data_IF_101552833025
#
_entry.id   IF_101552833025
#
_cell.length_a   1.000
_cell.length_b   1.000
_cell.length_c   1.000
_cell.angle_alpha   90.00
_cell.angle_beta   90.00
_cell.angle_gamma   90.00
#
_symmetry.space_group_name_H-M   'P 1'
#
loop_
_entity.id
_entity.type
_entity.pdbx_description
1 polymer ?
#
# COMPACT_ATOMS: atom_id res chain seq x y z
N UNK A 1 4.32 -13.87 13.84
CA UNK A 1 5.67 -14.06 12.93
C UNK A 1 5.39 -14.36 11.59
N UNK A 2 4.68 -13.68 10.54
CA UNK A 2 3.76 -13.88 9.17
C UNK A 2 3.99 -15.18 8.71
N UNK A 3 3.42 -16.11 9.03
CA UNK A 3 3.13 -17.59 8.77
C UNK A 3 1.99 -17.25 7.05
N UNK A 4 1.61 -16.22 6.95
CA UNK A 4 0.21 -16.03 5.77
C UNK A 4 1.26 -16.26 4.44
N UNK A 5 2.43 -15.66 4.32
CA UNK A 5 2.90 -15.70 2.85
C UNK A 5 3.01 -17.02 2.21
N UNK A 6 2.67 -18.08 3.03
CA UNK A 6 3.06 -19.57 3.02
C UNK A 6 1.51 -19.66 1.60
N UNK A 7 0.63 -18.93 1.38
CA UNK A 7 -0.39 -19.22 0.42
C UNK A 7 -0.44 -18.42 -0.31
N UNK A 8 0.85 -17.52 -0.99
CA UNK A 8 0.44 -17.33 -2.17
C UNK A 8 2.02 -18.00 -2.79
N UNK A 9 1.44 -19.20 -3.55
CA UNK A 9 2.43 -19.62 -4.42
C UNK A 9 3.13 -18.89 -4.99
N UNK A 10 4.49 -18.84 -4.77
CA UNK A 10 5.77 -18.33 -5.70
C UNK A 10 6.70 -17.63 -4.78
N UNK A 11 6.46 -17.55 -3.28
CA UNK A 11 7.05 -16.19 -2.70
C UNK A 11 7.34 -16.57 -1.29
N UNK A 12 8.27 -17.46 -1.06
CA UNK A 12 8.28 -17.48 0.70
C UNK A 12 9.46 -17.10 1.33
N UNK A 13 9.87 -16.94 2.65
CA UNK A 13 10.86 -16.52 4.06
C UNK A 13 11.11 -17.72 3.60
N UNK A 14 12.54 -17.50 3.18
CA UNK A 14 13.57 -18.77 3.59
C UNK A 14 14.40 -18.99 5.13
N UNK A 15 15.02 -19.54 5.23
CA UNK A 15 15.55 -19.71 6.53
C UNK A 15 16.26 -18.70 7.56
N UNK A 16 17.09 -17.89 6.46
CA UNK A 16 17.57 -16.75 6.19
C UNK A 16 16.84 -15.18 6.86
N UNK A 17 15.71 -15.61 7.09
CA UNK A 17 14.36 -15.10 7.14
C UNK A 17 14.35 -13.75 5.65
N UNK A 18 14.85 -14.51 4.68
CA UNK A 18 14.79 -13.42 3.33
C UNK A 18 13.71 -14.15 2.61
N UNK A 19 12.79 -12.97 1.91
CA UNK A 19 11.77 -13.76 0.80
C UNK A 19 13.33 -14.65 -0.91
N UNK A 20 12.55 -15.50 -0.98
CA UNK A 20 13.04 -16.43 -2.25
C UNK A 20 11.66 -16.66 -3.09
N UNK A 21 11.94 -16.60 -4.52
CA UNK A 21 11.11 -17.06 -5.67
C UNK A 21 10.77 -19.13 -5.51
N UNK A 22 9.79 -19.32 -5.26
CA UNK A 22 9.47 -21.06 -5.01
C UNK A 22 8.48 -21.35 -6.28
N UNK A 23 8.46 -21.98 -7.01
CA UNK A 23 6.87 -22.19 -7.46
C UNK A 23 6.92 -21.09 -8.42
N UNK A 24 7.07 -19.85 -8.80
CA UNK A 24 6.94 -19.13 -9.66
C UNK A 24 6.66 -19.65 -11.22
N UNK A 25 5.63 -19.12 -11.63
CA UNK A 25 5.20 -19.85 -13.52
C UNK A 25 6.49 -19.00 -14.10
N UNK A 26 6.93 -20.03 -15.04
CA UNK A 26 7.95 -19.82 -15.81
C UNK A 26 7.80 -18.68 -17.25
N UNK A 27 6.07 -18.78 -17.21
CA UNK A 27 5.34 -17.53 -17.94
C UNK A 27 5.39 -16.45 -17.52
N UNK A 28 5.73 -16.15 -15.94
CA UNK A 28 6.33 -14.71 -15.67
C UNK A 28 7.26 -13.81 -16.07
N UNK A 29 7.06 -12.58 -16.46
CA UNK A 29 8.38 -11.73 -16.46
C UNK A 29 9.79 -12.25 -15.41
N UNK A 30 10.95 -11.87 -15.54
CA UNK A 30 11.92 -12.41 -15.03
C UNK A 30 12.38 -11.14 -13.96
N UNK A 31 11.98 -9.74 -14.42
CA UNK A 31 11.98 -8.35 -14.20
C UNK A 31 10.95 -8.53 -12.93
N UNK A 32 9.98 -8.95 -13.14
CA UNK A 32 8.82 -8.65 -12.31
C UNK A 32 9.45 -9.43 -10.71
N UNK A 33 9.20 -10.97 -11.65
CA UNK A 33 9.56 -11.70 -10.33
C UNK A 33 10.68 -11.50 -8.92
N UNK A 34 11.96 -10.90 -10.25
CA UNK A 34 12.98 -10.44 -9.49
C UNK A 34 12.72 -9.56 -8.44
N UNK A 35 12.14 -8.55 -9.12
CA UNK A 35 11.44 -7.42 -8.27
C UNK A 35 10.47 -7.52 -7.03
N UNK A 36 9.56 -8.13 -7.36
CA UNK A 36 9.00 -8.60 -6.50
C UNK A 36 9.37 -9.36 -4.91
N UNK A 37 10.60 -10.23 -5.15
CA UNK A 37 11.10 -10.66 -4.24
C UNK A 37 12.07 -9.71 -3.68
N UNK A 38 13.05 -8.80 -4.24
CA UNK A 38 14.17 -7.64 -3.76
C UNK A 38 12.95 -6.63 -3.18
N UNK A 39 11.89 -6.05 -3.54
CA UNK A 39 11.37 -5.54 -2.90
C UNK A 39 10.48 -5.56 -1.41
N UNK A 40 10.44 -7.29 -1.57
CA UNK A 40 9.30 -7.79 0.14
C UNK A 40 11.01 -7.86 0.62
N UNK A 41 11.87 -8.23 0.46
CA UNK A 41 13.36 -8.06 1.28
C UNK A 41 13.66 -6.43 2.41
N UNK A 42 13.10 -5.36 0.97
CA UNK A 42 13.25 -3.77 1.39
C UNK A 42 11.56 -3.66 2.86
N UNK A 43 11.26 -4.26 2.48
CA UNK A 43 9.68 -3.62 2.82
C UNK A 43 8.91 -4.14 3.80
N UNK A 44 9.74 -5.73 4.05
CA UNK A 44 8.79 -6.55 4.91
C UNK A 44 8.89 -5.78 6.59
N UNK A 45 10.61 -5.93 6.80
CA UNK A 45 11.09 -5.23 7.81
C UNK A 45 10.86 -4.43 8.58
N UNK A 46 10.22 -3.19 7.59
CA UNK A 46 9.86 -2.01 7.97
C UNK A 46 8.20 -2.51 8.70
N UNK A 47 7.39 -3.04 7.94
CA UNK A 47 6.36 -3.44 8.65
C UNK A 47 6.30 -4.14 10.05
N UNK A 48 7.12 -4.91 10.21
CA UNK A 48 7.71 -5.72 11.21
C UNK A 48 8.04 -4.89 12.37
N UNK A 49 9.11 -4.06 12.32
CA UNK A 49 9.57 -3.22 12.86
C UNK A 49 8.29 -2.14 13.99
N UNK A 50 7.62 -1.58 12.81
CA UNK A 50 7.02 -0.71 13.46
C UNK A 50 5.67 -1.40 13.75
N UNK A 51 5.26 -2.54 13.31
CA UNK A 51 4.62 -3.18 14.77
C UNK A 51 4.58 -3.60 15.72
N UNK A 52 5.69 -3.79 16.00
CA UNK A 52 6.38 -4.19 16.71
C UNK A 52 6.88 -2.85 18.05
N UNK A 53 6.96 -2.08 17.65
CA UNK A 53 7.46 -0.75 18.04
C UNK A 53 6.13 0.13 18.99
N UNK A 54 4.97 0.14 17.94
CA UNK A 54 3.92 0.71 18.05
C UNK A 54 2.47 -0.11 17.27
N UNK A 55 2.17 -1.11 17.83
CA UNK A 55 0.56 -1.84 17.17
C UNK A 55 -0.39 -1.12 16.94
N UNK A 56 -0.79 0.10 17.90
CA UNK A 56 -1.88 0.57 17.73
C UNK A 56 -1.97 1.33 16.58
N UNK A 57 -0.31 2.45 16.32
CA UNK A 57 -0.31 3.22 15.53
C UNK A 57 0.20 2.28 13.80
N UNK A 58 0.30 1.24 13.95
CA UNK A 58 0.72 0.32 12.91
C UNK A 58 -0.70 0.05 12.44
N UNK A 59 -1.26 -0.55 13.11
CA UNK A 59 -3.25 -0.55 12.48
C UNK A 59 -3.90 0.54 12.06
N UNK A 60 -4.04 1.87 12.50
CA UNK A 60 -4.13 2.98 11.87
C UNK A 60 -3.36 2.98 10.59
N UNK A 61 -2.41 3.15 10.63
CA UNK A 61 -1.44 3.01 9.20
C UNK A 61 -2.68 2.13 8.36
N UNK A 62 -2.40 0.61 8.47
CA UNK A 62 -2.99 -0.36 7.23
C UNK A 62 -4.01 0.55 6.81
N UNK A 63 -5.11 0.52 7.65
CA UNK A 63 -6.55 1.22 7.97
C UNK A 63 -6.50 2.86 7.33
N UNK A 64 -5.39 3.06 7.16
CA UNK A 64 -5.60 4.37 6.34
C UNK A 64 -6.60 5.73 6.99
N UNK A 65 -6.68 5.45 8.11
CA UNK A 65 -7.19 6.61 8.76
C UNK A 65 -7.77 7.90 8.42
N UNK A 66 -8.20 8.65 7.84
CA UNK A 66 -8.52 9.93 7.50
C UNK A 66 -8.70 10.92 7.87
N UNK A 67 -9.57 10.59 8.80
CA UNK A 67 -10.93 11.45 9.77
C UNK A 67 -12.12 10.67 9.21
N UNK A 68 -13.31 11.85 9.28
CA UNK A 68 -14.72 11.02 8.60
C UNK A 68 -15.00 10.82 7.17
N UNK A 69 -14.77 9.68 6.46
CA UNK A 69 -14.74 9.05 5.27
C UNK A 69 -16.04 8.14 5.47
N UNK A 70 -16.72 8.36 4.60
CA UNK A 70 -18.10 6.86 4.05
C UNK A 70 -17.17 5.55 3.75
N UNK A 71 -18.04 4.72 3.68
CA UNK A 71 -17.42 3.58 2.95
C UNK A 71 -17.36 3.96 1.49
N UNK A 72 -16.07 3.64 0.63
CA UNK A 72 -15.76 3.37 -0.06
C UNK A 72 -15.13 4.87 -0.44
N UNK A 73 -15.04 5.86 0.16
CA UNK A 73 -14.37 6.83 0.04
C UNK A 73 -12.52 6.80 0.18
N UNK A 74 -12.27 5.48 0.51
CA UNK A 74 -10.57 5.28 0.30
C UNK A 74 -10.00 5.19 -0.96
N UNK A 75 -9.57 6.20 -1.24
CA UNK A 75 -8.87 6.58 -2.80
C UNK A 75 -7.78 5.51 -3.42
N UNK A 76 -7.35 4.77 -2.31
CA UNK A 76 -6.47 3.53 -2.68
C UNK A 76 -7.17 2.55 -2.80
N UNK A 77 -8.35 2.15 -2.50
CA UNK A 77 -9.18 0.90 -2.57
C UNK A 77 -9.35 1.44 -4.07
N UNK A 78 -9.90 2.35 -4.20
CA UNK A 78 -10.30 2.73 -5.71
C UNK A 78 -9.38 2.68 -6.87
N UNK A 79 -7.98 2.96 -6.33
CA UNK A 79 -6.73 2.48 -7.38
C UNK A 79 -7.14 1.42 -7.49
N UNK A 80 -7.13 0.63 -6.11
CA UNK A 80 -6.95 -0.98 -6.33
C UNK A 80 -7.97 -2.11 -7.57
N UNK A 81 -9.19 -1.22 -7.36
CA UNK A 81 -10.11 -2.09 -8.33
C UNK A 81 -9.68 -1.46 -9.81
N UNK A 82 -9.22 -0.04 -9.84
CA UNK A 82 -8.75 0.55 -11.28
C UNK A 82 -8.10 -0.41 -11.50
N UNK A 83 -7.19 -0.88 -11.03
CA UNK A 83 -5.67 -1.32 -11.44
C UNK A 83 -6.20 -2.78 -12.14
N UNK A 84 -6.81 -3.42 -11.23
CA UNK A 84 -7.46 -5.07 -11.53
C UNK A 84 -8.37 -4.34 -12.75
N UNK A 85 -9.27 -3.53 -13.12
CA UNK A 85 -9.49 -3.77 -13.75
C UNK A 85 -8.38 -2.90 -15.61
N UNK A 86 -7.96 -2.51 -15.23
CA UNK A 86 -6.37 -2.38 -16.50
C UNK A 86 -6.05 -2.96 -16.75
N UNK A 87 -5.80 -3.99 -15.76
CA UNK A 87 -4.40 -5.06 -15.97
C UNK A 87 -5.78 -6.21 -17.09
N UNK A 88 -7.33 -6.62 -16.73
CA UNK A 88 -7.92 -7.38 -17.54
C UNK A 88 -8.15 -6.69 -19.09
N UNK A 89 -8.34 -5.12 -18.76
CA UNK A 89 -8.27 -4.57 -20.30
C UNK A 89 -7.14 -4.90 -21.25
N UNK A 90 -5.96 -5.06 -20.63
CA UNK A 90 -4.66 -4.73 -21.04
C UNK A 90 -4.04 -6.43 -21.81
N UNK A 91 -4.91 -7.06 -21.56
CA UNK A 91 -5.32 -8.50 -22.36
C UNK A 91 -5.98 -8.66 -23.71
N UNK A 92 -6.94 -7.82 -23.69
CA UNK A 92 -7.40 -7.53 -24.93
C UNK A 92 -6.84 -6.55 -25.48
N UNK A 93 -6.05 -5.71 -25.56
CA UNK A 93 -5.30 -4.65 -26.22
C UNK A 93 -3.92 -4.96 -26.94
N UNK A 94 -3.97 -4.67 -28.31
CA UNK A 94 -2.53 -4.93 -29.02
C UNK A 94 -2.10 -3.47 -29.33
N UNK A 95 -0.69 -4.30 -30.02
CA UNK A 95 0.02 -3.13 -30.64
C UNK A 95 -0.01 -1.76 -29.69
N UNK A 96 0.72 -0.50 -29.93
CA UNK A 96 1.18 0.29 -29.54
C UNK A 96 0.12 0.98 -28.15
N UNK A 97 -1.25 0.68 -28.59
CA UNK A 97 -1.76 1.33 -27.69
C UNK A 97 -2.20 0.47 -26.16
N UNK A 98 -1.66 -0.55 -26.43
CA UNK A 98 -1.59 -1.25 -25.16
C UNK A 98 -0.31 -0.57 -24.31
N UNK A 99 0.56 -0.44 -24.97
CA UNK A 99 1.52 0.32 -24.51
C UNK A 99 1.38 1.04 -23.59
N UNK A 100 0.63 2.16 -24.51
CA UNK A 100 -0.22 3.44 -23.80
C UNK A 100 -1.06 3.26 -22.64
N UNK A 101 -1.89 2.26 -22.56
CA UNK A 101 -2.24 1.92 -21.20
C UNK A 101 -1.39 1.28 -20.18
N UNK A 102 -0.48 0.65 -20.51
CA UNK A 102 0.36 0.71 -19.58
C UNK A 102 1.17 1.09 -18.91
N UNK A 103 1.73 2.42 -19.76
CA UNK A 103 2.29 3.71 -19.34
C UNK A 103 1.25 4.16 -18.49
N UNK A 104 -0.06 4.57 -18.82
CA UNK A 104 -0.98 4.92 -18.03
C UNK A 104 -0.92 4.56 -16.43
N UNK A 105 -1.01 3.30 -16.32
CA UNK A 105 -0.66 2.47 -15.35
C UNK A 105 0.37 2.95 -14.24
N UNK A 106 1.80 2.90 -15.18
CA UNK A 106 3.02 3.20 -15.01
C UNK A 106 2.96 4.64 -14.12
N UNK A 107 2.07 5.48 -14.72
CA UNK A 107 1.77 6.98 -14.39
C UNK A 107 1.17 6.71 -12.56
N UNK A 108 0.02 6.25 -13.05
CA UNK A 108 -0.78 6.18 -11.44
C UNK A 108 -0.11 5.26 -10.37
N UNK A 109 0.31 4.42 -10.84
CA UNK A 109 1.71 3.89 -9.75
C UNK A 109 2.34 4.69 -8.52
N UNK A 110 2.87 5.62 -9.53
CA UNK A 110 4.39 6.46 -9.54
C UNK A 110 3.52 7.87 -9.04
N UNK A 111 2.11 8.31 -9.23
CA UNK A 111 1.63 9.26 -8.37
C UNK A 111 0.65 8.81 -7.48
N UNK A 112 0.59 7.87 -7.40
CA UNK A 112 -0.91 7.51 -6.11
C UNK A 112 0.28 8.06 -4.52
N UNK A 113 -0.68 8.12 -3.92
CA UNK A 113 0.11 9.15 -1.94
C UNK A 113 0.01 8.21 -1.35
N UNK A 114 -0.87 6.93 -1.68
CA UNK A 114 -0.99 6.28 -0.49
C UNK A 114 0.06 5.42 0.11
N UNK A 115 1.05 4.91 -1.46
CA UNK A 115 2.20 4.00 -1.13
C UNK A 115 3.43 5.15 0.00
N UNK A 116 3.38 5.94 -0.74
CA UNK A 116 3.95 7.18 0.23
C UNK A 116 3.60 7.84 1.56
N UNK A 117 2.68 7.46 1.65
CA UNK A 117 1.85 7.82 3.21
C UNK A 117 2.20 7.06 3.89
N UNK A 118 1.68 5.66 3.60
CA UNK A 118 2.49 4.13 4.47
C UNK A 118 3.57 4.24 4.92
N UNK A 119 4.24 4.67 3.63
CA UNK A 119 5.71 4.29 4.24
C UNK A 119 6.14 5.57 4.77
N UNK A 120 5.88 6.55 5.20
CA UNK A 120 6.25 7.84 6.13
C UNK A 120 5.71 7.07 7.33
N UNK A 121 4.27 6.90 7.50
CA UNK A 121 3.97 6.46 8.83
C UNK A 121 4.71 5.31 9.12
N UNK A 122 4.96 4.18 8.62
CA UNK A 122 6.09 3.25 9.41
C UNK A 122 7.15 3.89 9.52
N UNK A 123 7.68 4.68 9.19
CA UNK A 123 8.63 5.17 9.48
C UNK A 123 9.13 6.10 10.49
N UNK A 124 7.79 6.71 10.64
CA UNK A 124 7.22 7.83 11.55
C UNK A 124 7.47 6.79 12.87
N UNK A 125 6.24 5.59 12.85
CA UNK A 125 6.49 4.96 14.06
C UNK A 125 7.77 3.85 14.19
N UNK A 126 8.76 3.70 13.78
CA UNK A 126 10.11 3.32 13.86
C UNK A 126 10.57 4.07 14.60
N UNK A 127 10.55 5.52 14.17
CA UNK A 127 11.50 6.74 14.87
C UNK A 127 10.83 6.86 16.14
N UNK A 128 9.77 6.50 16.49
CA UNK A 128 8.77 6.15 17.81
C UNK A 128 7.87 7.45 17.68
N UNK A 129 7.75 8.28 16.33
CA UNK A 129 6.48 8.68 16.11
C UNK A 129 5.52 8.63 16.19
N UNK A 130 4.60 8.60 15.51
CA UNK A 130 2.85 8.46 15.32
C UNK A 130 1.82 8.22 14.27
N UNK A 131 1.15 8.14 13.97
CA UNK A 131 0.63 8.04 12.49
C UNK A 131 -0.18 9.23 12.35
N UNK A 132 0.35 9.38 11.56
CA UNK A 132 -0.44 11.12 10.42
C UNK A 132 -1.09 10.67 9.45
N UNK A 133 -1.88 11.20 9.55
CA UNK A 133 -3.59 11.28 8.39
C UNK A 133 -2.74 11.77 7.53
N UNK A 134 -2.09 12.73 7.20
CA UNK A 134 -1.35 13.38 6.15
C UNK A 134 -0.08 13.66 6.19
N UNK A 135 1.17 12.75 5.86
CA UNK A 135 2.53 12.98 6.08
C UNK A 135 2.50 14.25 4.95
N UNK A 136 1.91 14.11 3.79
CA UNK A 136 2.38 15.11 2.69
C UNK A 136 1.56 15.85 2.58
N UNK A 137 1.47 17.36 3.41
CA UNK A 137 0.62 18.32 3.33
C UNK A 137 1.01 19.15 1.80
N UNK A 138 -0.53 20.36 2.03
CA UNK A 138 -0.12 20.93 0.74
C UNK A 138 1.14 22.07 1.23
N UNK A 139 2.10 22.35 -0.06
CA UNK A 139 2.73 23.47 0.29
C UNK A 139 2.11 25.19 -0.44
N UNK A 140 2.53 25.59 0.32
CA UNK A 140 1.91 26.89 0.00
C UNK A 140 3.53 27.82 -1.04
N UNK A 141 2.90 28.42 -2.17
CA UNK A 141 3.73 28.74 -3.36
C UNK A 141 2.99 30.48 -3.61
N UNK A 142 3.35 30.85 -4.60
CA UNK A 142 2.78 32.61 -4.76
C UNK A 142 1.83 32.55 -5.30
N UNK A 143 1.50 31.41 -5.40
CA UNK A 143 -0.13 31.31 -6.48
C UNK A 143 -1.18 30.51 -5.95
N UNK A 144 -0.72 30.37 -4.50
CA UNK A 144 -1.82 29.36 -3.27
C UNK A 144 -1.23 28.10 -2.85
N UNK A 145 -2.26 26.69 -3.09
CA UNK A 145 -1.11 25.67 -2.42
C UNK A 145 -1.35 24.78 -3.36
N UNK A 146 -0.22 23.89 -3.77
CA UNK A 146 -0.51 22.31 -4.25
C UNK A 146 0.30 21.61 -3.74
N UNK A 147 0.00 20.79 -4.13
CA UNK A 147 0.45 19.08 -3.61
C UNK A 147 1.99 18.77 -3.89
N UNK A 148 2.72 18.05 -2.54
CA UNK A 148 4.16 17.53 -3.19
C UNK A 148 4.43 16.81 -4.45
N UNK A 149 5.27 16.82 -5.16
CA UNK A 149 5.60 15.81 -6.53
C UNK A 149 6.20 14.77 -5.68
N UNK A 150 6.43 13.91 -6.75
CA UNK A 150 6.90 12.67 -5.93
C UNK A 150 8.26 12.33 -5.74
N UNK A 151 9.10 13.70 -6.24
CA UNK A 151 10.04 13.96 -6.16
C UNK A 151 10.49 14.47 -4.54
N UNK A 152 9.53 15.04 -4.42
CA UNK A 152 9.44 15.86 -3.09
C UNK A 152 9.16 15.01 -1.74
N UNK A 153 8.45 14.08 -1.98
CA UNK A 153 7.99 12.78 -1.55
C UNK A 153 8.94 12.24 -0.79
N UNK A 154 9.35 11.29 -2.18
CA UNK A 154 10.83 10.42 -1.77
C UNK A 154 12.16 11.52 -1.19
N UNK A 155 12.38 12.54 -1.13
CA UNK A 155 13.07 13.27 -0.36
C UNK A 155 13.08 13.22 1.11
N UNK A 156 11.34 13.49 1.17
CA UNK A 156 11.45 13.47 2.50
C UNK A 156 11.12 11.87 3.34
N UNK A 157 11.16 11.06 2.71
CA UNK A 157 10.91 9.38 2.92
C UNK A 157 12.23 9.19 3.41
N UNK A 158 13.58 9.61 2.27
CA UNK A 158 15.14 9.33 2.69
C UNK A 158 15.51 10.08 3.88
N UNK A 159 14.96 11.42 4.47
CA UNK A 159 14.54 11.94 5.85
C UNK A 159 14.85 11.01 6.81
N UNK A 160 13.26 10.82 6.66
CA UNK A 160 12.65 9.63 7.53
C UNK A 160 13.62 8.68 7.78
N UNK A 161 13.44 7.62 6.42
CA UNK A 161 14.37 6.27 6.55
C UNK A 161 15.80 6.25 7.18
N UNK A 162 16.71 7.44 6.57
CA UNK A 162 18.13 7.93 6.97
C UNK A 162 17.82 7.62 9.16
N UNK A 163 17.23 8.46 9.46
CA UNK A 163 16.37 8.80 10.95
C UNK A 163 16.09 7.33 11.62
N UNK A 164 15.62 6.37 11.14
CA UNK A 164 15.25 4.74 11.18
C UNK A 164 16.74 3.92 11.02
N UNK A 165 17.89 4.33 10.42
CA UNK A 165 18.69 3.68 9.96
C UNK A 165 18.23 2.24 9.11
N UNK A 166 17.34 2.78 8.28
CA UNK A 166 16.50 1.92 6.80
C UNK A 166 16.06 2.01 5.57
N UNK A 167 17.42 2.83 5.21
CA UNK A 167 17.58 3.00 3.91
C UNK A 167 17.20 2.72 2.73
N UNK A 168 17.69 1.31 3.00
CA UNK A 168 17.00 0.33 1.73
C UNK A 168 15.97 0.32 1.45
N UNK A 169 14.35 0.60 2.58
CA UNK A 169 13.03 0.21 2.34
C UNK A 169 12.67 1.37 1.18
N UNK A 170 13.88 2.50 0.49
CA UNK A 170 13.47 3.41 -0.70
C UNK A 170 13.78 2.82 -1.85
N UNK A 171 14.70 1.73 -2.00
CA UNK A 171 15.03 1.04 -3.02
C UNK A 171 14.14 0.68 -4.00
N UNK A 172 12.78 -0.08 -3.54
CA UNK A 172 12.17 -0.01 -4.52
C UNK A 172 11.09 1.22 -5.50
N UNK A 173 11.28 2.39 -4.36
CA UNK A 173 11.02 3.85 -5.57
C UNK A 173 11.55 4.26 -5.97
N UNK A 174 12.70 3.82 -5.43
CA UNK A 174 14.03 4.51 -6.71
C UNK A 174 13.92 3.82 -8.22
N UNK A 175 13.90 2.44 -7.55
CA UNK A 175 14.14 1.53 -8.68
C UNK A 175 13.08 1.53 -10.22
N UNK A 176 11.50 2.36 -9.38
CA UNK A 176 10.64 2.28 -10.44
C UNK A 176 10.44 3.54 -11.23
N UNK A 177 10.82 4.72 -10.44
CA UNK A 177 10.96 6.23 -10.35
C UNK A 177 11.55 7.17 -11.31
N UNK A 178 11.35 7.15 -12.28
CA UNK A 178 11.76 7.76 -13.72
C UNK A 178 10.91 9.03 -14.16
N UNK A 179 11.92 10.12 -13.62
CA UNK A 179 11.20 11.41 -13.74
C UNK A 179 10.72 12.38 -15.35
N UNK A 180 11.61 12.15 -15.73
CA UNK A 180 11.73 11.87 -16.89
C UNK A 180 10.18 11.16 -17.79
N UNK A 181 10.38 10.26 -17.64
CA UNK A 181 8.88 9.17 -18.30
C UNK A 181 7.48 9.48 -17.70
N UNK A 182 7.75 10.11 -16.21
CA UNK A 182 6.79 10.22 -15.25
C UNK A 182 6.03 11.56 -16.03
N UNK A 183 6.69 12.42 -16.17
CA UNK A 183 6.67 14.17 -16.50
C UNK A 183 5.70 13.71 -17.78
N UNK A 184 6.26 13.40 -19.09
CA UNK A 184 5.97 13.11 -20.35
C UNK A 184 4.75 12.19 -19.95
N UNK A 185 4.49 11.31 -19.46
CA UNK A 185 3.10 10.52 -18.67
C UNK A 185 2.35 11.47 -19.08
N UNK A 186 2.46 12.22 -17.95
CA UNK A 186 1.23 13.38 -17.17
C UNK A 186 1.29 14.17 -17.85
N UNK A 187 1.78 14.62 -18.75
CA UNK A 187 1.29 16.20 -19.66
C UNK A 187 0.89 15.13 -21.43
N UNK A 188 1.27 14.13 -21.30
CA UNK A 188 0.58 13.47 -22.54
C UNK A 188 1.94 13.83 -23.09
N UNK A 189 2.98 14.41 -23.29
CA UNK A 189 4.29 14.77 -24.16
C UNK A 189 5.02 13.29 -24.52
N UNK A 190 4.90 12.76 -25.12
CA UNK A 190 5.41 11.34 -25.75
C UNK A 190 4.75 10.66 -26.72
N UNK A 191 5.19 10.16 -27.67
CA UNK A 191 4.75 9.52 -28.39
C UNK A 191 5.60 7.84 -28.54
N UNK A 192 3.98 6.77 -28.70
CA UNK A 192 5.16 5.60 -28.88
C UNK A 192 5.09 5.23 -30.74
N UNK A 193 6.46 4.29 -30.71
CA UNK A 193 6.61 4.03 -32.49
C UNK A 193 7.76 2.50 -32.04
N UNK A 194 7.21 1.60 -32.70
CA UNK A 194 7.43 0.25 -32.76
C UNK A 194 7.76 -0.13 -31.59
N UNK A 195 7.25 -0.05 -30.30
CA UNK A 195 7.21 -0.19 -29.34
C UNK A 195 8.10 0.70 -28.61
N UNK A 196 9.04 1.49 -28.76
CA UNK A 196 9.70 2.40 -28.08
C UNK A 196 9.14 4.13 -27.71
N UNK A 197 9.44 4.46 -26.73
CA UNK A 197 8.86 5.54 -26.07
C UNK A 197 9.97 7.01 -26.57
N UNK A 198 9.75 7.75 -27.10
CA UNK A 198 9.87 8.96 -27.68
C UNK A 198 9.18 9.68 -26.95
N UNK A 199 10.11 10.49 -25.95
CA UNK A 199 10.30 11.93 -25.10
C UNK A 199 10.65 13.15 -26.28
N UNK A 200 10.18 14.35 -26.43
CA UNK A 200 10.82 15.46 -26.88
C UNK A 200 11.80 16.38 -25.82
N UNK A 201 11.45 16.34 -24.84
CA UNK A 201 11.51 17.30 -23.97
C UNK A 201 12.15 16.58 -22.45
N UNK A 202 12.89 15.94 -21.95
CA UNK A 202 13.96 16.11 -22.57
C UNK A 202 14.33 14.80 -24.08
N UNK A 203 15.03 15.49 -25.18
CA UNK A 203 14.78 14.20 -26.00
C UNK A 203 15.35 13.30 -26.02
N UNK A 204 14.74 11.65 -25.80
CA UNK A 204 14.96 10.52 -24.79
C UNK A 204 14.61 9.62 -25.60
N UNK A 205 14.80 8.51 -26.09
CA UNK A 205 14.10 7.36 -26.32
C UNK A 205 14.17 6.00 -25.11
N UNK A 206 13.17 5.22 -24.98
CA UNK A 206 13.19 4.18 -24.06
C UNK A 206 12.95 3.09 -25.09
N UNK A 207 13.99 2.19 -25.43
CA UNK A 207 13.39 1.04 -25.95
C UNK A 207 12.60 0.31 -25.00
N UNK A 208 11.80 -0.41 -25.89
CA UNK A 208 10.99 -1.70 -25.94
C UNK A 208 11.48 -2.42 -24.33
N UNK A 209 12.49 -2.77 -24.46
CA UNK A 209 13.24 -3.58 -23.40
C UNK A 209 13.30 -2.23 -21.87
N UNK A 210 13.81 -1.66 -21.82
CA UNK A 210 13.87 -0.47 -20.71
C UNK A 210 11.98 -0.02 -20.44
N UNK A 211 11.02 0.19 -21.46
CA UNK A 211 9.90 0.25 -20.94
C UNK A 211 9.45 -0.71 -20.10
N UNK A 212 9.10 -1.89 -20.84
CA UNK A 212 9.01 -3.04 -19.94
C UNK A 212 9.57 -3.44 -19.01
N UNK A 213 10.65 -3.29 -18.98
CA UNK A 213 11.43 -3.51 -17.29
C UNK A 213 11.00 -2.34 -16.36
N UNK A 214 10.52 -0.89 -16.72
CA UNK A 214 10.00 -0.40 -16.24
C UNK A 214 8.23 -0.63 -14.99
N UNK A 215 8.05 -0.53 -16.49
CA UNK A 215 6.35 -1.02 -16.19
C UNK A 215 6.37 -2.68 -15.32
N UNK A 216 7.06 -3.54 -15.53
CA UNK A 216 7.46 -4.71 -14.32
C UNK A 216 8.10 -4.24 -13.41
N UNK A 217 8.64 -3.36 -12.72
CA UNK A 217 9.04 -3.04 -12.03
C UNK A 217 8.21 -2.43 -11.11
N UNK A 218 7.34 -1.55 -11.63
CA UNK A 218 6.49 -0.14 -11.13
C UNK A 218 5.13 -1.45 -10.59
N UNK A 219 5.00 -2.22 -11.38
CA UNK A 219 3.72 -2.88 -11.36
C UNK A 219 4.14 -4.32 -9.82
N UNK A 220 5.41 -4.49 -9.83
CA UNK A 220 5.55 -5.44 -8.64
C UNK A 220 6.13 -4.25 -7.60
N UNK A 221 6.19 -3.47 -7.66
CA UNK A 221 6.33 -2.31 -6.40
C UNK A 221 4.71 -2.28 -5.96
N UNK A 222 4.27 -1.89 -6.50
CA UNK A 222 2.37 -1.93 -6.54
C UNK A 222 2.18 -2.92 -5.84
N UNK A 223 2.20 -4.23 -5.97
CA UNK A 223 1.65 -5.72 -5.76
C UNK A 223 2.55 -6.02 -4.68
N UNK A 224 3.89 -5.56 -4.28
CA UNK A 224 4.16 -6.20 -3.10
C UNK A 224 3.54 -5.23 -1.69
N UNK A 225 3.16 -3.87 -2.10
CA UNK A 225 2.70 -2.68 -0.89
C UNK A 225 1.14 -3.52 -0.43
N UNK A 226 0.11 -3.61 -1.61
CA UNK A 226 -0.86 -4.41 -1.48
C UNK A 226 -0.76 -5.50 -0.70
N UNK A 227 0.63 -6.31 -0.95
CA UNK A 227 0.47 -7.45 -0.43
C UNK A 227 0.25 -7.78 1.37
N UNK A 228 1.50 -6.85 1.23
CA UNK A 228 2.20 -6.50 2.56
C UNK A 228 1.06 -5.94 3.78
N UNK A 229 0.32 -4.90 2.93
CA UNK A 229 -0.66 -4.89 4.17
C UNK A 229 -1.83 -5.13 3.93
N UNK A 230 -2.37 -6.26 3.08
CA UNK A 230 -3.51 -7.16 3.39
C UNK A 230 -2.91 -8.32 4.49
N UNK A 231 -1.45 -8.56 4.11
CA UNK A 231 -0.72 -10.08 4.40
C UNK A 231 -0.85 -9.66 6.42
N UNK A 232 -0.26 -8.10 6.74
CA UNK A 232 -0.28 -8.00 8.05
C UNK A 232 -1.94 -7.45 8.59
N UNK A 233 -2.96 -6.80 7.79
CA UNK A 233 -4.44 -6.68 8.31
C UNK A 233 -4.67 -8.46 8.54
N UNK A 234 -4.39 -9.25 7.73
CA UNK A 234 -4.79 -10.76 7.74
C UNK A 234 -4.33 -11.38 8.58
N UNK A 235 -3.58 -11.09 9.30
CA UNK A 235 -2.82 -11.44 10.35
C UNK A 235 -3.79 -11.48 11.59
N UNK A 236 -3.97 -10.57 11.53
CA UNK A 236 -4.76 -10.47 12.93
C UNK A 236 -5.93 -11.56 12.80
N UNK A 237 -6.59 -12.31 13.38
CA UNK A 237 -7.38 -13.76 13.67
C UNK A 237 -8.12 -13.69 14.79
N UNK A 238 -7.75 -13.12 15.61
CA UNK A 238 -9.08 -12.61 16.95
C UNK A 238 -8.75 -11.18 17.02
N UNK A 239 -9.64 -10.69 18.10
CA UNK A 239 -9.85 -9.59 18.98
C UNK A 239 -8.81 -9.62 20.13
N UNK A 240 -8.38 -8.60 19.95
CA UNK A 240 -7.72 -8.45 21.45
C UNK A 240 -7.67 -6.70 21.90
N UNK A 241 -6.97 -6.74 23.18
CA UNK A 241 -7.09 -5.70 23.80
C UNK A 241 -5.15 -4.92 23.49
N UNK A 242 -5.29 -3.79 22.86
CA UNK A 242 -3.86 -2.87 22.31
C UNK A 242 -3.65 -1.97 23.18
N UNK A 243 -2.69 -1.60 24.07
CA UNK A 243 -2.14 -0.04 24.30
C UNK A 243 -2.51 0.89 23.54
N UNK A 244 -3.10 1.40 23.98
CA UNK A 244 -3.12 2.91 22.94
C UNK A 244 -1.75 3.82 23.05
N UNK A 245 -1.39 4.77 22.30
CA UNK A 245 -0.75 5.67 22.25
C UNK A 245 -0.86 6.68 22.82
N UNK A 246 0.25 6.94 23.98
CA UNK A 246 -0.13 7.95 24.73
C UNK A 246 -0.32 9.37 23.86
N UNK A 247 0.38 9.96 22.75
CA UNK A 247 0.08 10.55 22.36
C UNK A 247 -1.68 10.91 21.54
N UNK A 248 -2.28 9.98 21.42
CA UNK A 248 -3.83 9.46 21.45
C UNK A 248 -4.55 9.64 22.45
N UNK A 249 -4.55 9.25 23.62
CA UNK A 249 -5.11 9.01 24.71
C UNK A 249 -4.16 9.22 25.80
N UNK A 250 -4.21 10.72 26.66
CA UNK A 250 -3.09 11.02 27.48
C UNK A 250 -3.52 10.01 28.45
N UNK A 251 -4.77 9.26 28.72
CA UNK A 251 -4.57 7.98 29.95
C UNK A 251 -3.84 6.54 29.78
N UNK A 252 -3.36 6.27 30.90
CA UNK A 252 -2.70 5.16 30.78
C UNK A 252 -3.26 4.18 30.74
N UNK A 253 -4.44 3.42 31.17
CA UNK A 253 -5.07 2.58 31.42
C UNK A 253 -5.89 2.43 30.01
N UNK A 254 -5.66 3.45 29.15
CA UNK A 254 -6.86 3.05 27.52
C UNK A 254 -6.23 2.08 26.85
N UNK A 255 -7.41 1.29 26.01
CA UNK A 255 -6.71 0.33 25.73
C UNK A 255 -7.81 0.04 24.35
N UNK A 256 -7.17 -0.25 23.12
CA UNK A 256 -8.35 -0.17 21.74
C UNK A 256 -8.63 -1.80 22.08
N UNK A 257 -9.76 -2.00 21.52
CA UNK A 257 -10.63 -3.45 21.40
C UNK A 257 -10.90 -3.27 19.64
N UNK A 258 -9.52 -4.10 19.10
CA UNK A 258 -9.64 -4.69 18.17
C UNK A 258 -10.26 -4.87 17.39
N UNK A 259 -11.14 -4.35 15.89
CA UNK A 259 -12.48 -5.26 15.09
C UNK A 259 -12.05 -6.13 13.93
N UNK A 260 -12.32 -7.56 13.93
CA UNK A 260 -12.03 -8.24 13.17
C UNK A 260 -12.98 -8.45 12.72
N UNK A 261 -13.06 -8.57 10.99
CA UNK A 261 -13.69 -9.73 9.86
C UNK A 261 -12.88 -10.73 9.74
N UNK A 262 -13.75 -11.74 9.73
CA UNK A 262 -13.42 -13.45 8.92
C UNK A 262 -13.18 -13.09 7.83
N UNK A 263 -12.22 -13.95 7.32
CA UNK A 263 -10.75 -13.83 6.26
C UNK A 263 -10.84 -12.46 5.77
N UNK A 264 -10.79 -11.29 6.15
CA UNK A 264 -10.39 -9.69 6.04
C UNK A 264 -9.18 -9.29 7.32
N UNK A 265 -9.29 -9.97 8.59
CA UNK A 265 -8.42 -9.68 9.39
C UNK A 265 -8.99 -8.42 10.22
N UNK A 266 -8.43 -7.40 10.59
CA UNK A 266 -8.16 -6.13 11.29
C UNK A 266 -8.73 -5.35 10.23
N UNK A 267 -10.32 -4.49 10.54
CA UNK A 267 -11.06 -3.26 9.85
C UNK A 267 -10.67 -2.57 10.92
N UNK A 268 -11.21 -2.67 12.07
CA UNK A 268 -11.12 -1.16 13.04
C UNK A 268 -11.06 -1.57 14.38
N UNK A 269 -11.12 -0.43 15.44
CA UNK A 269 -10.42 -0.10 16.35
C UNK A 269 -11.85 0.43 17.55
N UNK A 270 -12.10 0.24 18.22
CA UNK A 270 -12.23 1.47 19.57
C UNK A 270 -11.88 1.11 20.85
N UNK A 271 -12.36 2.33 21.50
CA UNK A 271 -12.24 1.73 23.30
C UNK A 271 -12.26 0.45 24.08
N UNK A 272 -11.82 0.70 24.83
CA UNK A 272 -12.45 -0.73 25.92
C UNK A 272 -13.39 -0.38 27.15
N UNK A 273 -13.55 1.06 26.81
CA UNK A 273 -14.31 1.64 28.47
C UNK A 273 -16.12 0.76 28.76
N UNK A 274 -16.16 0.74 29.35
CA UNK A 274 -17.29 0.51 29.57
C UNK A 274 -18.51 1.74 29.81
N UNK A 275 -19.94 0.93 29.49
CA UNK A 275 -21.23 2.30 29.68
C UNK A 275 -20.83 3.36 30.93
N UNK A 276 -20.69 2.22 31.91
CA UNK A 276 -20.30 3.40 33.64
C UNK A 276 -19.04 4.42 33.27
N UNK A 277 -17.77 3.59 32.75
CA UNK A 277 -16.66 4.44 32.20
C UNK A 277 -16.71 5.73 32.16
N UNK A 278 -17.68 5.40 30.85
CA UNK A 278 -17.74 6.70 29.90
C UNK A 278 -18.41 7.47 30.73
N UNK A 279 -19.70 7.40 31.08
CA UNK A 279 -20.70 8.11 31.85
C UNK A 279 -19.44 9.22 33.29
N UNK A 280 -18.90 8.61 33.54
CA UNK A 280 -17.78 8.88 34.75
C UNK A 280 -16.73 9.78 33.76
N UNK A 281 -16.51 10.05 32.64
CA UNK A 281 -15.82 10.88 32.10
C UNK A 281 -14.52 10.52 30.71
N UNK A 282 -14.63 8.83 31.09
CA UNK A 282 -13.76 8.32 30.18
C UNK A 282 -14.45 8.63 28.72
N UNK A 283 -13.41 8.83 27.42
CA UNK A 283 -13.48 9.04 26.33
C UNK A 283 -13.51 8.32 25.47
N UNK A 284 -14.68 7.97 24.87
CA UNK A 284 -14.85 6.72 23.83
C UNK A 284 -14.46 7.71 22.54
N UNK A 285 -13.85 6.05 21.92
CA UNK A 285 -13.30 5.90 20.28
C UNK A 285 -13.91 5.15 19.65
N UNK A 286 -13.88 5.02 18.22
CA UNK A 286 -13.95 4.63 17.40
C UNK A 286 -13.43 4.77 15.45
N UNK A 287 -12.72 3.67 15.20
CA UNK A 287 -12.50 4.19 14.11
C UNK A 287 -12.33 2.98 12.96
N UNK A 288 -13.10 2.55 12.06
CA UNK A 288 -12.95 1.50 11.23
C UNK A 288 -13.29 1.38 10.18
N UNK A 289 -13.52 0.66 8.94
CA UNK A 289 -14.32 0.53 7.97
C UNK A 289 -15.41 -0.39 8.29
N UNK A 290 -16.23 -0.08 8.46
CA UNK A 290 -17.51 -1.00 9.14
C UNK A 290 -18.66 -0.16 7.84
N UNK A 291 -19.57 -1.12 7.61
CA UNK A 291 -20.57 -0.98 6.55
C UNK A 291 -21.79 -0.82 7.33
N UNK A 292 -23.07 -0.06 6.81
CA UNK A 292 -24.00 0.32 7.73
C UNK A 292 -24.74 -0.79 8.36
N UNK A 293 -24.93 -2.14 7.48
CA UNK A 293 -25.02 -3.44 7.75
C UNK A 293 -24.58 -4.02 9.03
N UNK A 294 -23.08 -3.62 9.32
CA UNK A 294 -22.45 -4.24 10.30
C UNK A 294 -22.76 -3.02 11.99
N UNK A 295 -22.64 -1.43 11.72
CA UNK A 295 -23.06 -0.99 13.07
C UNK A 295 -23.89 -2.28 14.43
N UNK A 296 -24.82 -2.37 13.90
CA UNK A 296 -25.93 -3.08 14.55
C UNK A 296 -24.58 -4.34 15.46
N UNK A 297 -23.99 -4.53 15.09
CA UNK A 297 -22.96 -6.15 15.63
C UNK A 297 -22.17 -5.31 16.84
N UNK A 298 -21.76 -3.91 16.10
CA UNK A 298 -20.90 -3.43 17.06
C UNK A 298 -21.12 -2.75 18.48
N UNK A 299 -22.88 -2.59 18.20
CA UNK A 299 -23.47 -1.60 19.32
C UNK A 299 -23.98 -2.19 19.99
N UNK A 300 -24.37 -4.24 19.92
CA UNK A 300 -24.77 -5.12 20.68
C UNK A 300 -23.13 -5.74 21.45
N UNK A 301 -21.72 -4.84 21.06
CA UNK A 301 -20.73 -5.26 21.49
C UNK A 301 -19.84 -6.50 21.23
N UNK A 302 -20.46 -6.83 19.81
CA UNK A 302 -19.79 -7.81 18.73
C UNK A 302 -18.58 -7.62 18.04
N UNK A 303 -17.39 -8.07 18.48
CA UNK A 303 -16.33 -7.03 18.03
C UNK A 303 -15.78 -8.42 16.46
N UNK A 304 -16.12 -9.31 16.08
CA UNK A 304 -15.91 -10.20 15.47
C UNK A 304 -16.79 -10.49 14.56
N UNK A 305 -16.61 -9.82 13.64
CA UNK A 305 -17.81 -9.36 12.56
C UNK A 305 -17.57 -11.02 11.52
N UNK A 306 -18.94 -11.48 10.94
CA UNK A 306 -19.11 -12.44 9.72
C UNK A 306 -17.97 -12.30 8.62
N UNK A 307 -17.75 -13.23 8.11
CA UNK A 307 -16.86 -12.96 6.54
C UNK A 307 -18.45 -12.23 5.66
N UNK A 308 -17.67 -11.28 4.88
CA UNK A 308 -18.93 -10.79 4.10
C UNK A 308 -18.37 -11.57 2.33
N UNK A 309 -19.86 -12.30 2.19
CA UNK A 309 -19.76 -12.93 0.79
C UNK A 309 -19.47 -11.44 -0.16
N UNK A 310 -17.67 -11.47 -0.82
CA UNK A 310 -17.56 -10.56 -1.58
C UNK A 310 -17.53 -11.46 -2.53
N UNK A 311 -18.15 -10.97 -4.01
CA UNK A 311 -18.42 -11.85 -5.07
C UNK A 311 -16.57 -11.87 -5.91
N UNK A 312 -16.58 -13.52 -5.56
CA UNK A 312 -15.45 -13.64 -5.72
C UNK A 312 -14.50 -13.22 -6.79
N UNK A 313 -13.33 -12.37 -6.56
CA UNK A 313 -12.51 -11.96 -7.65
C UNK A 313 -11.47 -12.93 -7.92
N UNK A 314 -12.00 -13.59 -9.38
CA UNK A 314 -11.34 -14.59 -9.66
C UNK A 314 -10.39 -14.14 -9.82
N UNK A 315 -8.88 -14.62 -8.98
CA UNK A 315 -7.49 -14.37 -9.06
C UNK A 315 -6.99 -14.31 -11.53
N UNK A 316 -6.78 -13.31 -11.89
CA UNK A 316 -6.48 -13.50 -13.12
C UNK A 316 -5.02 -13.66 -13.00
N UNK A 317 -4.01 -14.26 -13.65
CA UNK A 317 -2.94 -14.28 -14.12
C UNK A 317 -3.02 -14.07 -15.20
N UNK A 318 -2.21 -12.76 -15.34
CA UNK A 318 -2.34 -11.68 -16.00
C UNK A 318 -0.98 -12.31 -17.60
N UNK A 319 -1.85 -12.13 -18.66
CA UNK A 319 -1.01 -12.35 -19.72
C UNK A 319 0.54 -11.09 -20.29
N UNK A 320 0.53 -9.77 -19.99
CA UNK A 320 1.37 -9.29 -19.75
C UNK A 320 2.97 -9.90 -19.35
N UNK A 321 2.56 -10.42 -18.14
CA UNK A 321 4.10 -11.07 -17.67
C UNK A 321 3.99 -12.34 -18.09
N UNK A 322 3.81 -12.26 -19.82
CA UNK A 322 4.68 -13.47 -20.59
C UNK A 322 5.61 -13.12 -20.84
N UNK A 323 6.91 -14.00 -20.89
CA UNK A 323 8.30 -13.94 -21.76
C UNK A 323 7.70 -13.80 -23.33
N UNK A 324 8.11 -12.61 -23.80
CA UNK A 324 8.03 -12.77 -25.67
C UNK A 324 8.75 -13.95 -25.81
N UNK A 325 8.27 -14.62 -26.57
CA UNK A 325 8.92 -15.62 -27.58
C UNK A 325 9.53 -15.26 -28.60
#
# INVERSE_FOLDING_TARGET
MVNFLKRRRGFIKGEKGEFVATGVPKKFNKTYTDSIVKYLNCLDLLFEKSQQKSEFEFIFTLLRFRGIQYTKEDPYENSLETFDAIMKLGNKIHGDPKINLFLWLYGHIVESSEPYEILANLLNICNGGRYQAYNFPRIRTKWGYRDQFPTEKIQKLEVLANKASMINVLEPIKDVFDKDLRNSIFHSDYSVFNGEIIINNPQKIYSAKVTQSLINKALAYHEVVKNLIRSYREGYKESKLIKVSPGFSPDPDEKAVLIIRENDGAIGMKDSWTKEEIKNGKISFFAGHIFSDEQKYLDQGVVVLPSRKQGVLKRIINTFFRKET
#
